data_IF_693130277551
#
_entry.id   IF_693130277551
#
_cell.length_a   1.000
_cell.length_b   1.000
_cell.length_c   1.000
_cell.angle_alpha   90.00
_cell.angle_beta   90.00
_cell.angle_gamma   90.00
#
_symmetry.space_group_name_H-M   'P 1'
#
loop_
_entity.id
_entity.type
_entity.pdbx_description
1 polymer ?
#
# COMPACT_ATOMS: atom_id res chain seq x y z
N UNK A 1 -40.29 -46.13 -21.07
CA UNK A 1 -40.47 -47.07 -19.90
C UNK A 1 -39.69 -47.37 -19.69
N UNK A 2 -39.11 -47.33 -18.24
CA UNK A 2 -39.12 -46.15 -17.06
C UNK A 2 -37.87 -45.99 -16.41
N UNK A 3 -37.62 -44.23 -16.50
CA UNK A 3 -38.44 -43.67 -15.44
C UNK A 3 -38.31 -44.41 -13.91
N UNK A 4 -37.38 -43.68 -13.36
CA UNK A 4 -37.35 -43.66 -11.45
C UNK A 4 -36.13 -42.81 -11.27
N UNK A 5 -35.84 -41.68 -10.62
CA UNK A 5 -36.80 -41.08 -9.79
C UNK A 5 -36.69 -40.62 -8.14
N UNK A 6 -35.90 -39.62 -8.45
CA UNK A 6 -35.51 -38.84 -7.13
C UNK A 6 -34.56 -39.67 -5.82
N UNK A 7 -34.06 -38.92 -4.59
CA UNK A 7 -34.07 -37.32 -4.62
C UNK A 7 -32.71 -36.87 -4.79
N UNK A 8 -32.16 -35.41 -4.88
CA UNK A 8 -31.86 -34.23 -4.42
C UNK A 8 -31.78 -34.14 -2.55
N UNK A 9 -30.99 -34.53 -1.97
CA UNK A 9 -30.94 -34.19 -0.39
C UNK A 9 -30.49 -33.15 -0.05
N UNK A 10 -31.54 -31.87 0.33
CA UNK A 10 -30.55 -30.88 1.40
C UNK A 10 -29.44 -31.52 2.42
N UNK A 11 -28.59 -30.34 1.75
CA UNK A 11 -27.43 -30.38 2.25
C UNK A 11 -27.83 -29.80 4.20
N UNK A 12 -28.37 -30.49 5.05
CA UNK A 12 -28.82 -29.83 6.33
C UNK A 12 -27.66 -29.52 7.07
N UNK A 13 -26.83 -28.52 6.69
CA UNK A 13 -25.54 -27.60 7.87
C UNK A 13 -26.44 -28.05 9.17
N UNK A 14 -25.54 -29.10 9.64
CA UNK A 14 -25.52 -29.71 10.75
C UNK A 14 -24.28 -28.70 11.81
N UNK A 15 -25.04 -27.30 12.48
CA UNK A 15 -24.03 -26.74 13.19
C UNK A 15 -23.36 -27.40 14.02
N UNK A 16 -21.90 -27.06 14.39
CA UNK A 16 -21.58 -28.05 15.36
C UNK A 16 -20.57 -26.86 16.37
N UNK A 17 -20.41 -27.07 17.72
CA UNK A 17 -19.92 -26.42 18.91
C UNK A 17 -18.60 -26.85 19.31
N UNK A 18 -17.84 -25.82 19.48
CA UNK A 18 -16.52 -25.62 20.16
C UNK A 18 -16.32 -26.49 21.23
N UNK A 19 -15.04 -27.56 21.11
CA UNK A 19 -15.07 -28.22 22.15
C UNK A 19 -13.73 -28.05 23.11
N UNK A 20 -13.58 -27.93 24.03
CA UNK A 20 -12.39 -27.63 24.56
C UNK A 20 -10.78 -28.13 24.17
N UNK A 21 -10.18 -27.70 23.98
CA UNK A 21 -8.52 -28.08 23.91
C UNK A 21 -8.27 -28.13 22.09
N UNK A 22 -8.73 -27.33 21.54
CA UNK A 22 -7.97 -27.40 20.02
C UNK A 22 -8.09 -28.52 18.96
N UNK A 23 -8.58 -29.70 19.31
CA UNK A 23 -9.05 -30.37 18.85
C UNK A 23 -10.00 -30.41 17.60
N UNK A 24 -10.11 -30.63 16.02
CA UNK A 24 -11.22 -30.86 15.34
C UNK A 24 -11.59 -31.84 15.17
N UNK A 25 -12.89 -32.64 14.99
CA UNK A 25 -13.19 -33.89 15.12
C UNK A 25 -14.15 -33.74 13.26
N UNK A 26 -13.45 -35.22 12.44
CA UNK A 26 -13.95 -35.22 11.12
C UNK A 26 -15.81 -35.36 11.64
N UNK A 27 -16.66 -34.46 10.54
CA UNK A 27 -17.98 -34.57 10.79
C UNK A 27 -18.49 -36.01 10.19
N UNK A 28 -17.69 -36.71 9.50
CA UNK A 28 -18.14 -37.73 8.93
C UNK A 28 -18.05 -39.14 9.87
N UNK A 29 -16.56 -39.34 10.37
CA UNK A 29 -16.27 -40.20 11.09
C UNK A 29 -15.63 -40.38 12.07
N UNK A 30 -16.15 -38.65 13.14
CA UNK A 30 -15.49 -38.41 14.48
C UNK A 30 -14.02 -38.62 14.59
N UNK A 31 -13.53 -39.29 13.51
CA UNK A 31 -11.92 -39.33 14.23
C UNK A 31 -11.02 -37.78 14.44
N UNK A 32 -10.38 -37.76 14.68
CA UNK A 32 -9.76 -36.26 15.53
C UNK A 32 -8.67 -36.12 14.00
N UNK A 33 -8.68 -34.90 13.69
CA UNK A 33 -8.32 -34.24 12.66
C UNK A 33 -7.02 -33.87 13.21
N UNK A 34 -5.73 -33.75 12.69
CA UNK A 34 -4.95 -32.64 12.86
C UNK A 34 -5.24 -31.21 12.45
N UNK A 35 -4.82 -30.71 12.92
CA UNK A 35 -4.94 -28.90 12.66
C UNK A 35 -4.30 -28.64 11.26
N UNK A 36 -4.92 -27.91 10.51
CA UNK A 36 -4.38 -27.73 9.03
C UNK A 36 -4.35 -29.12 8.26
N UNK A 37 -4.71 -30.09 8.44
CA UNK A 37 -5.12 -31.07 7.44
C UNK A 37 -6.30 -31.06 6.54
N UNK A 38 -5.86 -31.26 5.26
CA UNK A 38 -7.37 -30.93 4.05
C UNK A 38 -7.71 -32.00 3.95
N UNK A 39 -7.49 -33.05 4.53
CA UNK A 39 -8.64 -34.27 4.95
C UNK A 39 -8.36 -35.12 6.02
N UNK A 40 -9.64 -35.68 6.26
CA UNK A 40 -9.45 -36.62 7.40
C UNK A 40 -8.32 -37.89 6.89
N UNK A 41 -7.55 -38.33 7.71
CA UNK A 41 -6.27 -39.53 7.08
C UNK A 41 -7.38 -40.48 8.14
N UNK A 42 -8.25 -40.56 8.20
CA UNK A 42 -9.11 -42.14 8.29
C UNK A 42 -10.13 -42.47 7.22
N UNK A 43 -10.66 -41.44 7.31
CA UNK A 43 -11.95 -41.84 6.36
C UNK A 43 -12.05 -40.83 4.78
N UNK A 44 -10.94 -39.91 4.51
CA UNK A 44 -10.58 -39.43 3.58
C UNK A 44 -11.49 -38.10 2.74
N UNK A 45 -12.54 -38.13 3.99
CA UNK A 45 -13.68 -36.59 4.16
C UNK A 45 -12.55 -35.52 3.66
N UNK A 46 -12.95 -34.65 3.39
CA UNK A 46 -12.02 -33.42 3.56
C UNK A 46 -12.66 -32.60 5.36
N UNK A 47 -11.59 -32.57 5.89
CA UNK A 47 -11.78 -32.02 6.97
C UNK A 47 -12.51 -30.54 6.59
N UNK A 48 -13.51 -30.45 7.78
CA UNK A 48 -13.98 -29.41 8.00
C UNK A 48 -13.33 -28.06 7.68
N UNK A 49 -13.15 -27.49 6.77
CA UNK A 49 -12.61 -26.75 6.08
C UNK A 49 -13.42 -25.27 6.51
N UNK A 50 -13.73 -24.56 7.50
CA UNK A 50 -14.60 -23.84 7.90
C UNK A 50 -14.69 -23.18 6.66
N UNK A 51 -16.05 -23.22 5.94
CA UNK A 51 -16.63 -22.31 4.71
C UNK A 51 -15.96 -20.68 4.89
N UNK A 52 -14.88 -20.77 3.76
CA UNK A 52 -13.64 -19.55 3.42
C UNK A 52 -14.90 -18.63 2.70
N UNK A 53 -14.40 -17.56 3.59
CA UNK A 53 -15.25 -16.25 4.31
C UNK A 53 -15.06 -15.84 2.32
N UNK A 54 -15.71 -15.32 1.99
CA UNK A 54 -15.95 -14.96 0.24
C UNK A 54 -15.46 -13.32 0.57
N UNK A 55 -14.87 -12.48 -0.37
CA UNK A 55 -14.12 -11.55 -0.21
C UNK A 55 -14.87 -10.79 0.23
N UNK A 56 -16.43 -10.17 0.24
CA UNK A 56 -17.38 -9.22 1.01
C UNK A 56 -18.07 -9.70 2.31
N UNK A 57 -17.52 -10.86 2.45
CA UNK A 57 -18.12 -11.27 4.38
C UNK A 57 -17.81 -10.08 4.65
N UNK A 58 -19.09 -9.59 6.00
CA UNK A 58 -18.99 -8.53 6.84
C UNK A 58 -17.51 -8.61 7.55
N UNK A 59 -16.93 -9.97 7.94
CA UNK A 59 -15.81 -10.37 9.34
C UNK A 59 -14.37 -10.38 8.43
N UNK A 60 -14.38 -10.09 7.64
CA UNK A 60 -13.04 -9.37 6.63
C UNK A 60 -12.73 -7.93 6.89
N UNK A 61 -14.35 -7.18 6.90
CA UNK A 61 -14.12 -5.94 7.25
C UNK A 61 -13.53 -5.31 8.64
N UNK A 62 -13.30 -3.96 8.21
CA UNK A 62 -12.41 -3.15 9.30
C UNK A 62 -13.44 -2.01 10.06
N UNK A 63 -14.37 -2.21 10.97
CA UNK A 63 -15.64 -1.61 11.25
C UNK A 63 -14.98 0.19 11.74
N UNK A 64 -13.54 0.33 11.95
CA UNK A 64 -13.54 1.87 12.02
C UNK A 64 -12.86 2.70 11.12
N UNK A 65 -12.65 1.86 9.84
CA UNK A 65 -11.90 2.85 8.05
C UNK A 65 -13.30 3.52 8.48
N UNK A 66 -12.63 4.36 7.61
CA UNK A 66 -13.40 5.94 6.97
C UNK A 66 -14.13 5.37 5.68
N UNK A 67 -15.02 6.18 4.91
CA UNK A 67 -15.48 5.66 4.09
C UNK A 67 -14.46 5.15 2.72
N UNK A 68 -13.88 5.96 2.18
CA UNK A 68 -12.55 5.74 1.40
C UNK A 68 -12.02 4.37 1.76
N UNK A 69 -11.51 4.02 2.52
CA UNK A 69 -10.61 3.08 3.38
C UNK A 69 -11.26 1.86 2.57
N UNK A 70 -12.84 2.00 3.34
CA UNK A 70 -13.52 0.68 3.46
C UNK A 70 -13.47 0.56 1.91
N UNK A 71 -13.61 1.58 0.96
CA UNK A 71 -13.87 1.01 -0.44
C UNK A 71 -12.99 0.23 -0.83
N UNK A 72 -11.68 0.82 -0.64
CA UNK A 72 -10.47 0.27 -1.13
C UNK A 72 -9.95 -1.13 -0.40
N UNK A 73 -10.17 -0.83 0.80
CA UNK A 73 -9.97 -2.39 1.80
C UNK A 73 -10.70 -3.45 1.31
N UNK A 74 -12.02 -3.15 0.84
CA UNK A 74 -12.91 -4.13 0.11
C UNK A 74 -12.70 -4.54 -1.62
N UNK A 75 -12.53 -3.56 -2.15
CA UNK A 75 -11.18 -3.62 -3.59
C UNK A 75 -10.05 -4.53 -3.56
N UNK A 76 -9.33 -4.71 -2.54
CA UNK A 76 -8.20 -5.31 -1.78
C UNK A 76 -8.34 -6.95 -1.93
N UNK A 77 -9.42 -6.97 -1.02
CA UNK A 77 -10.32 -8.10 -0.52
C UNK A 77 -10.78 -8.79 -1.79
N UNK A 78 -11.45 -8.29 -2.95
CA UNK A 78 -11.29 -8.33 -3.92
C UNK A 78 -10.72 -9.21 -4.71
N UNK A 79 -9.75 -8.63 -4.98
CA UNK A 79 -8.49 -8.81 -5.83
C UNK A 79 -7.86 -9.93 -5.43
N UNK A 80 -7.38 -9.77 -3.50
CA UNK A 80 -6.45 -11.24 -3.13
C UNK A 80 -7.45 -12.40 -3.64
N UNK A 81 -8.92 -12.59 -3.75
CA UNK A 81 -9.78 -13.71 -4.06
C UNK A 81 -9.74 -13.97 -5.31
N UNK A 82 -10.43 -12.90 -6.23
CA UNK A 82 -10.39 -13.11 -7.84
C UNK A 82 -9.44 -13.53 -8.64
N UNK A 83 -8.57 -12.43 -8.30
CA UNK A 83 -7.39 -12.14 -9.28
C UNK A 83 -6.01 -13.21 -8.42
N UNK A 84 -5.92 -12.71 -7.30
CA UNK A 84 -4.43 -13.82 -6.85
C UNK A 84 -4.91 -15.30 -6.09
N UNK A 85 -5.97 -15.51 -6.25
CA UNK A 85 -6.38 -16.85 -5.54
C UNK A 85 -6.05 -17.10 -4.14
N UNK A 86 -5.85 -15.87 -3.53
CA UNK A 86 -5.19 -16.08 -1.82
C UNK A 86 -6.21 -16.34 -1.25
N UNK A 87 -5.79 -16.65 0.27
CA UNK A 87 -5.82 -16.67 1.30
C UNK A 87 -6.06 -15.63 2.25
N UNK A 88 -6.91 -15.00 3.36
CA UNK A 88 -6.70 -13.79 3.83
C UNK A 88 -5.83 -14.41 5.04
N UNK A 89 -5.28 -12.93 5.37
CA UNK A 89 -4.76 -13.29 6.57
C UNK A 89 -5.55 -12.48 7.82
N UNK A 90 -4.93 -12.31 8.69
CA UNK A 90 -5.51 -12.07 10.26
C UNK A 90 -4.59 -11.02 10.72
N UNK A 91 -5.53 -10.29 11.61
CA UNK A 91 -4.52 -8.56 12.42
C UNK A 91 -3.61 -9.63 13.42
N UNK A 92 -2.51 -9.04 13.82
CA UNK A 92 -1.76 -9.30 15.21
C UNK A 92 -2.23 -8.42 16.40
N UNK A 93 -2.34 -9.51 17.44
CA UNK A 93 -2.83 -8.88 18.70
C UNK A 93 -3.40 -9.97 19.39
N UNK A 94 -3.55 -9.76 20.80
CA UNK A 94 -4.67 -10.34 21.52
C UNK A 94 -5.61 -11.37 21.17
N UNK A 95 -6.39 -10.56 20.26
CA UNK A 95 -7.29 -11.26 19.53
C UNK A 95 -7.42 -11.20 17.87
N UNK A 96 -7.29 -12.16 17.29
CA UNK A 96 -6.56 -12.45 16.14
C UNK A 96 -8.40 -12.25 15.20
N UNK A 97 -8.32 -11.60 13.70
CA UNK A 97 -9.64 -11.42 13.62
C UNK A 97 -9.21 -11.20 11.72
N UNK A 98 -9.94 -11.76 11.01
CA UNK A 98 -9.41 -12.38 9.63
C UNK A 98 -9.19 -10.82 8.95
N UNK A 99 -8.98 -10.40 8.18
CA UNK A 99 -9.08 -8.71 6.72
C UNK A 99 -8.31 -9.10 5.56
N UNK A 100 -9.88 -9.01 4.71
CA UNK A 100 -9.39 -8.99 3.58
C UNK A 100 -8.86 -8.92 2.63
N UNK A 101 -7.76 -7.54 2.87
CA UNK A 101 -6.77 -6.85 2.47
C UNK A 101 -5.52 -7.24 3.05
N UNK A 102 -5.49 -8.43 4.03
CA UNK A 102 -4.17 -9.22 4.43
C UNK A 102 -4.10 -10.27 3.28
N UNK A 103 -2.84 -10.65 3.04
CA UNK A 103 -2.20 -12.25 2.49
C UNK A 103 -2.10 -12.98 3.73
N UNK A 104 -2.49 -14.05 3.57
CA UNK A 104 -2.04 -15.21 4.98
C UNK A 104 -0.97 -15.19 4.32
N UNK A 105 0.05 -15.78 5.73
CA UNK A 105 1.19 -16.33 5.44
C UNK A 105 1.94 -17.13 4.87
N UNK A 106 0.77 -17.77 4.71
CA UNK A 106 1.43 -19.42 3.89
C UNK A 106 1.40 -19.36 2.26
N UNK A 107 0.25 -18.06 2.03
CA UNK A 107 0.01 -17.62 0.72
C UNK A 107 1.58 -17.02 0.12
N UNK A 108 1.76 -16.07 1.19
CA UNK A 108 3.43 -15.49 0.68
C UNK A 108 4.32 -15.92 0.78
N UNK A 109 4.57 -17.31 1.94
CA UNK A 109 5.48 -18.22 2.20
C UNK A 109 5.48 -19.16 0.96
N UNK A 110 4.87 -19.42 -0.05
CA UNK A 110 4.45 -20.51 -1.27
C UNK A 110 4.92 -19.25 -2.21
N UNK A 111 4.47 -18.02 -2.26
CA UNK A 111 5.15 -16.71 -3.42
C UNK A 111 5.00 -15.62 -2.25
N UNK A 112 6.43 -15.54 -2.41
CA UNK A 112 6.98 -14.00 -2.08
C UNK A 112 6.61 -12.96 -2.96
N UNK A 113 6.12 -13.17 -4.30
CA UNK A 113 6.21 -12.18 -5.00
C UNK A 113 4.79 -11.34 -4.74
N UNK A 114 3.55 -11.74 -4.16
CA UNK A 114 2.35 -11.89 -4.02
C UNK A 114 1.75 -10.62 -3.80
N UNK A 115 2.59 -10.30 -3.32
CA UNK A 115 1.62 -8.90 -2.78
C UNK A 115 2.57 -7.50 -4.04
N UNK A 116 3.14 -8.20 -4.74
CA UNK A 116 4.07 -7.21 -6.18
C UNK A 116 3.94 -7.79 -7.34
N UNK A 117 2.33 -7.47 -7.88
CA UNK A 117 1.74 -8.50 -9.05
C UNK A 117 2.36 -9.65 -9.97
N UNK A 118 2.64 -10.43 -8.74
CA UNK A 118 3.82 -11.57 -8.88
C UNK A 118 4.55 -11.63 -9.89
N UNK A 119 5.13 -10.01 -10.08
CA UNK A 119 6.58 -9.80 -10.73
C UNK A 119 8.10 -9.75 -9.63
N UNK A 120 8.61 -11.16 -10.76
CA UNK A 120 9.93 -11.42 -9.89
C UNK A 120 10.79 -10.06 -9.92
N UNK A 121 10.82 -9.52 -10.79
CA UNK A 121 11.71 -7.90 -10.94
C UNK A 121 11.51 -7.29 -9.95
N UNK A 122 10.36 -6.88 -9.36
CA UNK A 122 9.86 -6.27 -8.32
C UNK A 122 10.50 -6.55 -6.82
N UNK A 123 9.83 -8.39 -6.98
CA UNK A 123 10.69 -8.56 -5.82
C UNK A 123 11.92 -9.18 -5.30
N UNK A 124 12.67 -9.11 -6.30
CA UNK A 124 14.43 -8.80 -6.42
C UNK A 124 14.98 -7.76 -6.16
N UNK A 125 14.25 -6.15 -6.59
CA UNK A 125 14.22 -5.25 -6.06
C UNK A 125 14.02 -4.90 -4.08
N UNK A 126 12.94 -5.70 -4.35
CA UNK A 126 12.75 -5.31 -2.59
C UNK A 126 13.52 -6.82 -1.70
N UNK A 127 13.82 -7.77 -1.80
CA UNK A 127 14.55 -8.93 -1.31
C UNK A 127 16.12 -7.87 -1.14
N UNK A 128 16.71 -7.41 -2.42
CA UNK A 128 18.14 -6.19 -1.97
C UNK A 128 17.89 -5.22 -1.44
N UNK A 129 16.86 -4.51 -1.74
CA UNK A 129 16.20 -2.68 -0.52
C UNK A 129 16.06 -3.31 0.74
N UNK A 130 14.97 -4.35 1.21
CA UNK A 130 14.97 -4.10 2.62
C UNK A 130 15.86 -4.31 3.57
N UNK A 131 16.84 -5.20 3.39
CA UNK A 131 18.04 -5.78 4.03
C UNK A 131 18.71 -4.07 4.34
N UNK A 132 19.12 -3.01 3.22
CA UNK A 132 19.81 -2.27 3.28
C UNK A 132 19.52 -1.31 4.18
N UNK A 133 17.91 -0.74 4.00
CA UNK A 133 17.13 0.16 5.32
C UNK A 133 17.02 -0.51 6.40
N UNK A 134 17.43 -1.80 6.52
CA UNK A 134 16.91 -2.16 8.07
C UNK A 134 18.95 -2.23 8.63
N UNK A 135 19.72 -2.53 7.89
CA UNK A 135 21.27 -2.02 7.51
C UNK A 135 21.73 -0.32 8.40
N UNK A 136 20.80 0.45 7.62
CA UNK A 136 20.64 1.61 7.63
C UNK A 136 19.84 2.15 9.39
N UNK A 137 19.38 1.40 9.97
CA UNK A 137 18.50 1.52 10.81
C UNK A 137 16.93 2.24 10.30
N UNK A 138 16.38 2.07 9.59
CA UNK A 138 15.34 2.11 9.04
C UNK A 138 13.91 2.12 9.57
N UNK A 139 13.01 2.54 9.58
CA UNK A 139 11.57 1.99 10.12
C UNK A 139 10.61 1.03 8.86
N UNK A 140 11.22 0.43 8.21
CA UNK A 140 10.69 -0.43 7.41
C UNK A 140 10.04 -1.34 7.95
N UNK A 141 8.82 -1.88 7.98
CA UNK A 141 8.02 -2.94 8.59
C UNK A 141 7.71 -3.84 7.38
N UNK A 142 8.90 -4.98 7.03
CA UNK A 142 8.59 -5.84 6.13
C UNK A 142 7.43 -6.95 6.20
N UNK A 143 6.64 -7.25 7.30
CA UNK A 143 5.66 -7.73 7.38
C UNK A 143 4.00 -7.23 6.69
N UNK A 144 4.20 -6.30 6.95
CA UNK A 144 3.24 -5.06 6.16
C UNK A 144 3.70 -4.72 4.64
N UNK A 145 5.12 -4.99 4.60
CA UNK A 145 5.21 -4.72 3.07
C UNK A 145 5.01 -5.50 2.25
N UNK A 146 4.95 -7.22 2.87
CA UNK A 146 4.68 -8.04 2.47
C UNK A 146 3.04 -8.59 2.18
N UNK A 147 2.56 -8.56 3.55
CA UNK A 147 1.28 -9.24 3.48
C UNK A 147 -0.09 -8.11 3.67
N UNK A 148 0.53 -6.61 3.68
CA UNK A 148 -0.51 -5.44 3.90
C UNK A 148 -1.28 -5.24 2.28
N UNK A 149 -2.09 -5.63 1.10
CA UNK A 149 -2.27 -5.12 0.35
C UNK A 149 -2.71 -3.56 0.21
N UNK A 150 -3.07 -3.07 1.26
CA UNK A 150 -4.01 -1.61 1.70
C UNK A 150 -2.50 -0.83 1.95
N UNK A 151 -1.62 -1.23 1.76
CA UNK A 151 -0.44 -0.27 2.08
C UNK A 151 0.26 0.32 0.99
N UNK A 152 0.33 1.68 1.48
CA UNK A 152 1.14 2.29 -0.30
C UNK A 152 2.42 2.12 0.50
N UNK A 153 2.82 1.60 0.75
CA UNK A 153 4.41 1.04 0.76
C UNK A 153 4.73 -0.20 -0.39
N UNK A 154 4.01 -1.14 -0.32
CA UNK A 154 4.02 -2.01 -1.35
C UNK A 154 4.18 -1.06 -2.75
N UNK A 155 3.16 -0.52 -2.64
CA UNK A 155 2.84 0.87 -3.61
C UNK A 155 4.17 1.00 -4.45
N UNK A 156 4.82 2.18 -3.03
CA UNK A 156 6.29 2.58 -3.41
C UNK A 156 7.01 1.86 -3.62
N UNK A 157 7.23 0.54 -3.48
CA UNK A 157 8.45 -0.16 -3.64
C UNK A 157 8.21 -0.89 -4.92
N UNK A 158 6.98 -1.04 -5.65
CA UNK A 158 6.02 -1.71 -6.78
C UNK A 158 6.78 -0.43 -7.74
N UNK A 159 6.51 0.36 -7.52
CA UNK A 159 6.88 2.04 -8.71
C UNK A 159 8.21 2.25 -8.49
N UNK A 160 8.62 2.13 -7.77
CA UNK A 160 10.24 2.23 -7.75
C UNK A 160 11.39 1.35 -8.45
N UNK A 161 11.04 -0.02 -8.46
CA UNK A 161 10.83 -1.16 -9.22
C UNK A 161 10.68 -1.31 -10.48
N UNK A 162 9.50 -0.48 -11.16
CA UNK A 162 8.98 -0.20 -12.33
C UNK A 162 9.66 0.91 -12.94
N UNK A 163 10.08 2.36 -12.26
CA UNK A 163 10.64 3.30 -12.86
C UNK A 163 12.19 2.71 -13.09
N UNK A 164 12.85 1.78 -12.36
CA UNK A 164 14.39 1.64 -12.49
C UNK A 164 14.21 0.70 -13.55
N UNK A 165 13.15 -0.39 -14.43
CA UNK A 165 13.29 -0.93 -15.37
C UNK A 165 13.06 -0.45 -16.91
N UNK A 166 12.27 0.86 -16.23
CA UNK A 166 12.04 1.72 -17.70
C UNK A 166 12.93 2.62 -18.56
N UNK A 167 12.89 2.08 -19.83
CA UNK A 167 14.03 2.75 -20.69
C UNK A 167 13.78 4.11 -20.67
N UNK A 168 12.59 4.71 -20.67
CA UNK A 168 12.14 6.03 -20.57
C UNK A 168 12.27 7.11 -19.54
N UNK A 169 12.73 6.52 -18.08
CA UNK A 169 12.85 7.20 -16.97
C UNK A 169 12.92 8.31 -17.10
N UNK A 170 13.85 9.03 -17.80
CA UNK A 170 13.92 10.17 -18.03
C UNK A 170 12.65 11.10 -18.24
N UNK A 171 11.99 10.78 -19.56
CA UNK A 171 10.93 11.27 -19.55
C UNK A 171 9.60 10.93 -18.91
N UNK A 172 9.71 9.65 -18.06
CA UNK A 172 8.58 9.59 -17.09
C UNK A 172 8.50 10.68 -16.05
N UNK A 173 10.13 10.69 -15.31
CA UNK A 173 10.22 11.98 -14.44
C UNK A 173 9.96 13.04 -15.05
N UNK A 174 10.29 13.77 -16.09
CA UNK A 174 10.07 15.11 -16.26
C UNK A 174 8.79 14.96 -16.77
N UNK A 175 7.99 14.60 -17.16
CA UNK A 175 6.17 14.15 -17.09
C UNK A 175 5.78 14.39 -16.61
N UNK A 176 6.11 13.22 -15.39
CA UNK A 176 5.30 13.02 -13.97
C UNK A 176 5.78 14.46 -13.01
N UNK A 177 6.85 14.29 -12.80
CA UNK A 177 7.12 15.90 -11.79
C UNK A 177 7.13 16.87 -12.44
N UNK A 178 7.12 17.59 -13.78
CA UNK A 178 7.33 18.87 -14.74
C UNK A 178 8.47 19.30 -14.34
N UNK A 179 9.84 18.57 -14.31
CA UNK A 179 10.91 18.62 -14.12
C UNK A 179 11.85 18.37 -15.26
N UNK A 180 12.92 19.22 -15.73
CA UNK A 180 13.80 19.14 -16.85
C UNK A 180 14.95 17.83 -15.91
N UNK A 181 14.10 16.52 -16.53
CA UNK A 181 15.24 15.34 -15.59
C UNK A 181 16.10 14.78 -17.41
N UNK A 182 16.95 14.68 -17.59
CA UNK A 182 17.82 14.60 -18.74
C UNK A 182 18.14 13.07 -18.42
N UNK A 183 18.54 12.73 -17.25
CA UNK A 183 18.83 11.14 -16.55
C UNK A 183 18.17 11.25 -15.32
N UNK A 184 18.08 10.02 -15.22
CA UNK A 184 17.77 9.47 -13.84
C UNK A 184 18.99 8.53 -13.80
N UNK A 185 19.69 9.33 -12.48
CA UNK A 185 20.68 9.02 -11.65
C UNK A 185 20.56 7.33 -10.75
N UNK A 186 19.56 7.51 -10.32
CA UNK A 186 19.35 6.46 -8.92
C UNK A 186 17.69 6.75 -8.63
N UNK A 187 16.89 5.82 -8.06
CA UNK A 187 15.85 5.96 -7.57
C UNK A 187 15.75 4.68 -6.04
N UNK A 188 15.34 5.16 -5.34
CA UNK A 188 15.51 4.17 -4.16
C UNK A 188 13.92 4.53 -3.78
N UNK A 189 13.24 3.38 -3.03
CA UNK A 189 12.43 2.77 -1.83
C UNK A 189 12.89 3.15 -0.48
N UNK A 190 12.24 3.86 0.38
CA UNK A 190 12.64 4.14 1.51
C UNK A 190 13.98 4.51 1.76
N UNK A 191 14.25 5.33 1.83
CA UNK A 191 15.19 6.35 1.13
C UNK A 191 15.33 7.77 2.04
N UNK A 192 16.67 8.09 2.89
CA UNK A 192 17.20 9.14 3.55
C UNK A 192 18.31 9.11 3.33
N UNK A 193 19.08 10.35 3.09
CA UNK A 193 20.56 10.70 2.95
C UNK A 193 21.48 9.93 3.56
N UNK A 194 22.40 9.21 3.37
CA UNK A 194 23.79 8.51 3.94
C UNK A 194 24.53 9.81 4.62
N UNK A 195 23.99 10.26 5.87
CA UNK A 195 24.99 11.47 6.45
C UNK A 195 24.32 11.19 8.02
N UNK A 196 25.40 11.65 8.99
CA UNK A 196 25.10 11.85 10.28
C UNK A 196 23.44 12.34 10.38
N UNK A 197 22.87 12.06 11.28
CA UNK A 197 21.27 12.02 11.51
C UNK A 197 21.31 13.70 12.25
N UNK A 198 22.57 13.96 12.80
CA UNK A 198 22.57 15.28 13.18
C UNK A 198 23.04 16.16 12.50
N UNK A 199 23.29 15.71 11.15
CA UNK A 199 23.42 16.99 9.98
C UNK A 199 22.06 17.10 9.32
N UNK A 200 21.13 15.92 9.34
CA UNK A 200 20.03 15.76 9.13
C UNK A 200 18.31 16.50 9.55
N UNK A 201 17.58 15.50 10.21
CA UNK A 201 16.68 16.05 10.98
C UNK A 201 16.62 15.74 12.85
N UNK A 202 17.76 15.03 12.75
CA UNK A 202 18.36 14.27 13.97
C UNK A 202 16.81 13.18 14.75
N UNK A 203 16.28 12.34 13.33
CA UNK A 203 15.32 11.32 13.52
C UNK A 203 15.48 10.51 12.22
N UNK A 204 14.59 9.53 12.47
CA UNK A 204 14.38 8.50 11.41
C UNK A 204 13.45 9.12 10.10
N UNK A 205 13.28 9.52 9.86
CA UNK A 205 12.61 10.49 8.59
C UNK A 205 13.15 9.94 6.99
N UNK A 206 12.33 9.94 6.33
CA UNK A 206 12.83 9.28 5.10
C UNK A 206 11.16 8.95 4.28
N UNK A 207 11.86 9.10 3.03
CA UNK A 207 10.98 9.30 1.79
C UNK A 207 10.33 7.86 1.79
N UNK A 208 9.09 7.54 1.13
CA UNK A 208 8.82 6.21 0.75
C UNK A 208 9.25 6.53 -0.89
N UNK A 209 9.70 6.88 -1.88
CA UNK A 209 10.46 6.75 -2.40
C UNK A 209 11.30 7.78 -2.79
N UNK A 210 12.21 7.79 -3.88
CA UNK A 210 13.24 8.92 -4.02
C UNK A 210 14.10 9.07 -5.66
N UNK A 211 14.24 9.95 -6.40
CA UNK A 211 14.14 9.83 -7.72
C UNK A 211 15.92 11.15 -7.78
N UNK A 212 17.05 10.77 -7.87
CA UNK A 212 17.88 11.48 -7.87
C UNK A 212 18.27 11.68 -9.72
N UNK A 213 18.46 12.78 -10.13
CA UNK A 213 18.19 13.05 -11.33
C UNK A 213 19.19 14.21 -11.69
N UNK A 214 19.78 14.19 -12.84
CA UNK A 214 20.24 15.07 -13.45
C UNK A 214 19.69 16.08 -14.85
N UNK A 215 19.31 17.69 -15.04
CA UNK A 215 18.66 18.06 -15.90
C UNK A 215 19.63 18.45 -17.04
N UNK A 216 19.35 18.38 -17.97
CA UNK A 216 19.97 18.71 -19.45
C UNK A 216 20.88 20.01 -19.34
N UNK A 217 20.55 20.32 -18.06
CA UNK A 217 21.99 21.68 -17.69
C UNK A 217 23.11 21.14 -17.09
N UNK A 218 22.97 19.94 -16.70
CA UNK A 218 24.25 19.11 -15.44
C UNK A 218 23.57 19.42 -14.69
N UNK A 219 22.40 20.11 -13.99
CA UNK A 219 22.28 20.05 -12.53
C UNK A 219 21.70 19.08 -12.05
N UNK A 220 22.02 18.96 -11.06
CA UNK A 220 21.89 17.61 -9.77
C UNK A 220 20.32 17.71 -9.13
N UNK A 221 19.31 17.35 -9.24
CA UNK A 221 18.04 17.29 -8.40
C UNK A 221 17.79 15.90 -7.85
N UNK A 222 16.94 16.11 -6.85
CA UNK A 222 16.20 14.85 -5.98
C UNK A 222 14.55 15.62 -5.45
N UNK A 223 13.89 14.19 -6.19
CA UNK A 223 12.56 14.32 -6.13
C UNK A 223 12.22 13.02 -4.53
N UNK A 224 12.13 13.92 -3.50
CA UNK A 224 11.72 12.73 -2.16
C UNK A 224 9.89 12.82 -2.42
N UNK A 225 9.51 11.41 -2.73
CA UNK A 225 8.01 11.18 -2.55
C UNK A 225 7.28 10.49 -0.96
N UNK A 226 6.95 11.34 -0.47
CA UNK A 226 5.81 10.75 0.10
C UNK A 226 4.59 10.49 -0.09
N UNK A 227 4.10 9.66 0.28
CA UNK A 227 3.07 8.14 -0.84
C UNK A 227 1.90 8.10 0.37
N UNK A 228 0.30 7.81 0.28
CA UNK A 228 -0.43 7.24 1.11
C UNK A 228 -1.48 6.81 -0.01
N UNK A 229 -1.83 5.43 0.66
CA UNK A 229 -3.20 5.06 -0.63
C UNK A 229 -4.65 5.24 0.41
N UNK A 230 -4.72 4.90 1.69
CA UNK A 230 -6.02 5.26 2.29
C UNK A 230 -5.27 5.33 3.82
N UNK A 231 -4.10 4.76 3.86
CA UNK A 231 -3.59 5.17 5.42
C UNK A 231 -3.69 7.12 5.86
N UNK A 232 -4.10 7.06 7.04
CA UNK A 232 -3.76 8.26 7.19
C UNK A 232 -2.55 8.83 7.50
N UNK A 233 -1.89 10.04 7.52
CA UNK A 233 -1.13 10.44 7.42
C UNK A 233 -0.13 10.24 9.19
N UNK A 234 0.60 9.94 10.06
CA UNK A 234 0.79 9.73 11.12
C UNK A 234 0.39 11.03 12.07
N UNK A 235 -0.40 10.69 13.51
CA UNK A 235 -0.75 11.51 14.10
C UNK A 235 0.21 12.29 15.06
N UNK A 236 1.30 11.55 15.53
CA UNK A 236 2.25 11.58 16.21
C UNK A 236 2.71 13.60 15.67
N UNK A 237 3.01 14.32 16.96
CA UNK A 237 3.73 15.13 17.12
C UNK A 237 4.69 15.09 17.52
N UNK A 238 5.94 16.06 16.24
CA UNK A 238 7.13 15.99 16.83
C UNK A 238 7.50 17.35 16.51
N UNK A 239 8.06 18.14 17.88
CA UNK A 239 8.66 19.49 17.63
C UNK A 239 9.98 19.22 18.22
N UNK A 240 11.33 19.49 17.34
CA UNK A 240 12.42 19.48 17.70
C UNK A 240 13.31 20.81 17.94
N UNK A 241 14.17 21.16 18.25
CA UNK A 241 14.81 22.38 18.26
C UNK A 241 15.91 22.13 16.60
N UNK A 242 16.14 21.39 15.98
CA UNK A 242 16.60 20.61 14.68
C UNK A 242 15.47 21.66 13.67
N UNK A 243 13.99 20.64 14.35
CA UNK A 243 13.10 21.38 13.30
C UNK A 243 12.70 22.60 12.82
N UNK A 244 12.96 23.24 14.51
CA UNK A 244 12.69 24.97 14.10
C UNK A 244 13.56 25.47 13.57
N UNK A 245 14.94 25.13 14.02
CA UNK A 245 16.30 25.60 13.01
C UNK A 245 16.10 25.27 11.73
N UNK A 246 15.87 24.30 11.02
CA UNK A 246 16.15 23.70 9.63
C UNK A 246 14.57 24.39 8.80
N UNK A 247 13.58 24.82 9.50
CA UNK A 247 12.30 25.75 9.26
C UNK A 247 12.88 26.74 9.02
N UNK A 248 13.78 27.30 9.95
CA UNK A 248 13.78 28.81 9.61
C UNK A 248 14.95 29.06 8.79
N UNK A 249 16.03 28.21 8.77
CA UNK A 249 17.46 28.55 7.67
C UNK A 249 16.89 27.93 6.83
N UNK A 250 16.42 27.27 5.62
CA UNK A 250 16.56 27.15 4.57
C UNK A 250 15.70 27.40 3.67
N UNK A 251 15.34 28.07 3.97
CA UNK A 251 14.25 29.42 2.90
C UNK A 251 13.38 29.01 2.32
N UNK A 252 12.69 27.51 2.37
CA UNK A 252 11.42 26.83 1.94
C UNK A 252 10.21 27.42 2.89
N UNK A 253 10.34 27.70 3.92
CA UNK A 253 8.68 28.25 4.77
C UNK A 253 8.98 29.95 5.07
N UNK A 254 7.64 29.90 5.47
CA UNK A 254 7.61 31.58 6.09
C UNK A 254 8.05 31.60 7.41
N UNK A 255 8.39 32.81 7.62
CA UNK A 255 9.42 32.89 9.27
C UNK A 255 8.10 32.44 10.67
N UNK A 256 8.28 31.52 11.69
CA UNK A 256 8.08 30.84 12.84
C UNK A 256 6.86 30.00 12.01
N UNK A 257 6.84 29.27 10.34
CA UNK A 257 5.88 28.27 10.23
C UNK A 257 5.90 26.76 11.11
N UNK A 258 7.09 26.90 11.85
CA UNK A 258 6.56 25.46 12.87
C UNK A 258 5.81 25.84 14.01
N UNK A 259 5.22 26.63 14.13
CA UNK A 259 4.12 26.97 15.13
C UNK A 259 2.55 26.20 14.51
N UNK A 260 2.76 26.41 12.98
CA UNK A 260 1.26 26.26 12.48
C UNK A 260 1.70 24.11 12.06
N UNK A 261 3.08 24.71 11.74
CA UNK A 261 3.38 22.90 10.89
C UNK A 261 3.44 21.28 11.95
N UNK A 262 3.68 21.71 13.88
CA UNK A 262 3.61 20.78 14.54
C UNK A 262 2.45 20.63 14.80
N UNK A 263 1.57 20.79 14.14
CA UNK A 263 0.08 20.02 13.98
C UNK A 263 0.32 18.84 13.47
N UNK A 264 -0.75 17.96 13.79
CA UNK A 264 -0.69 16.33 13.78
C UNK A 264 -1.21 16.52 12.07
N UNK A 265 -1.92 17.32 11.37
CA UNK A 265 -2.36 17.17 10.05
C UNK A 265 -0.59 17.45 9.45
N UNK A 266 0.01 17.96 9.97
CA UNK A 266 0.89 18.98 8.85
C UNK A 266 2.49 18.59 9.15
N UNK A 267 2.51 17.42 10.49
CA UNK A 267 3.44 17.11 10.96
C UNK A 267 4.86 16.57 10.28
N UNK A 268 3.59 15.35 9.94
CA UNK A 268 4.63 14.56 8.89
C UNK A 268 5.30 15.21 7.54
N UNK A 269 4.50 15.51 6.91
CA UNK A 269 4.81 16.40 5.43
C UNK A 269 5.59 17.41 5.68
N UNK A 270 5.40 18.01 6.67
CA UNK A 270 6.68 19.02 7.13
C UNK A 270 8.02 18.75 7.14
N UNK A 271 8.14 17.23 8.48
CA UNK A 271 9.39 16.94 8.66
C UNK A 271 9.28 16.26 6.93
N UNK A 272 9.04 15.95 5.89
CA UNK A 272 9.39 15.46 4.97
C UNK A 272 10.00 16.38 3.76
N UNK A 273 9.54 17.59 4.10
CA UNK A 273 9.79 19.06 3.22
C UNK A 273 10.91 19.75 4.00
N UNK A 274 11.14 19.41 4.87
CA UNK A 274 12.18 19.99 5.98
C UNK A 274 13.73 18.67 5.38
N UNK A 275 13.07 17.52 5.17
CA UNK A 275 14.15 16.19 4.55
C UNK A 275 14.67 16.62 3.32
N UNK A 276 14.20 16.84 2.58
CA UNK A 276 14.05 17.50 1.04
C UNK A 276 14.94 18.86 0.92
N UNK A 277 14.73 20.03 1.89
CA UNK A 277 15.16 21.15 1.77
C UNK A 277 16.88 21.10 2.45
N UNK A 278 16.93 19.89 3.05
CA UNK A 278 18.31 19.66 3.71
C UNK A 278 19.17 19.38 2.26
N UNK A 279 18.62 17.98 2.00
CA UNK A 279 19.24 17.55 0.59
C UNK A 279 19.69 17.92 0.39
N UNK A 280 18.62 19.67 -0.36
CA UNK A 280 19.22 20.15 -1.42
C UNK A 280 20.41 21.00 -1.04
N UNK A 281 20.72 21.17 0.12
CA UNK A 281 22.17 21.50 0.71
C UNK A 281 22.99 20.98 0.85
N UNK A 282 23.18 19.37 1.21
CA UNK A 282 23.85 18.69 1.51
C UNK A 282 24.40 17.37 0.71
N UNK A 283 23.16 17.54 -0.76
CA UNK A 283 23.43 15.79 -1.50
C UNK A 283 23.04 16.87 -3.14
N UNK A 284 22.26 17.59 -3.54
CA UNK A 284 22.06 17.73 -4.92
C UNK A 284 21.74 19.51 -4.74
N UNK A 285 22.03 19.94 -6.15
CA UNK A 285 21.84 21.31 -6.50
C UNK A 285 20.01 22.17 -6.23
N UNK A 286 19.01 21.12 -6.39
CA UNK A 286 17.85 21.45 -6.17
C UNK A 286 16.89 19.95 -5.41
N UNK A 287 16.08 20.16 -4.59
CA UNK A 287 15.16 19.40 -4.33
C UNK A 287 14.02 19.73 -4.62
N UNK A 288 13.03 18.66 -4.59
CA UNK A 288 11.42 18.95 -3.99
C UNK A 288 10.86 17.51 -3.43
N UNK A 289 10.03 18.00 -2.65
CA UNK A 289 8.92 16.84 -1.81
C UNK A 289 7.41 16.31 -2.99
N UNK A 290 7.54 15.51 -3.58
CA UNK A 290 6.05 14.90 -3.89
C UNK A 290 5.10 14.29 -3.15
N UNK A 291 4.00 14.68 -2.72
CA UNK A 291 2.60 14.18 -2.27
C UNK A 291 2.32 13.36 -3.56
N UNK A 292 2.02 12.14 -3.24
CA UNK A 292 1.06 11.12 -4.18
C UNK A 292 -0.27 10.38 -2.95
N UNK A 293 -1.00 10.84 -3.70
CA UNK A 293 -2.44 10.05 -2.87
C UNK A 293 -3.59 10.06 -3.96
N UNK A 294 -4.71 9.49 -3.46
CA UNK A 294 -5.46 9.31 -4.57
C UNK A 294 -6.67 10.73 -4.73
N UNK A 295 -6.93 10.65 -5.75
CA UNK A 295 -8.04 12.03 -5.64
C UNK A 295 -8.60 12.57 -4.74
N UNK A 296 -9.74 11.56 -4.39
CA UNK A 296 -10.30 11.67 -3.52
C UNK A 296 -9.83 11.40 -1.87
N UNK A 297 -8.90 11.28 -1.64
CA UNK A 297 -7.95 12.01 -0.35
C UNK A 297 -8.53 13.33 0.08
N UNK A 298 -9.34 14.04 0.48
CA UNK A 298 -9.89 15.04 0.82
C UNK A 298 -9.29 15.86 2.40
N UNK A 299 -8.85 14.28 2.97
CA UNK A 299 -7.66 14.77 4.30
C UNK A 299 -6.47 14.84 3.96
N UNK A 300 -5.43 14.12 2.58
CA UNK A 300 -4.21 14.04 2.38
C UNK A 300 -4.23 15.77 2.05
N UNK A 301 -5.26 16.02 0.76
CA UNK A 301 -4.64 17.23 -0.03
C UNK A 301 -5.10 18.41 1.10
N UNK A 302 -6.10 18.52 2.28
CA UNK A 302 -6.34 19.43 2.99
C UNK A 302 -4.75 19.91 3.86
N UNK A 303 -4.23 18.49 4.28
CA UNK A 303 -3.01 18.27 4.60
C UNK A 303 -1.77 19.20 3.87
N UNK A 304 -1.41 18.52 2.68
CA UNK A 304 -0.76 19.14 1.49
C UNK A 304 -1.11 20.86 1.02
N UNK A 305 -2.20 20.90 1.47
CA UNK A 305 -2.59 22.65 1.56
C UNK A 305 -1.96 23.28 2.33
N UNK A 306 -2.09 23.16 3.58
CA UNK A 306 -1.84 23.57 4.93
C UNK A 306 -0.66 23.62 5.28
N UNK A 307 0.45 22.76 4.37
CA UNK A 307 2.00 22.92 4.45
C UNK A 307 2.21 23.77 3.10
N UNK A 308 1.15 23.91 2.35
CA UNK A 308 2.10 24.73 1.12
C UNK A 308 1.51 26.17 2.08
N UNK A 309 0.72 26.80 2.68
CA UNK A 309 0.18 27.82 2.94
C UNK A 309 1.72 28.59 4.11
N UNK A 310 2.23 27.74 4.50
CA UNK A 310 3.17 27.62 5.21
C UNK A 310 4.52 28.17 4.25
N UNK A 311 4.84 27.60 3.20
CA UNK A 311 6.11 28.20 2.76
C UNK A 311 5.85 29.10 1.67
N UNK A 312 7.45 29.72 2.02
CA UNK A 312 8.34 31.00 0.87
C UNK A 312 7.91 30.31 -0.56
N UNK A 313 8.59 29.00 -0.59
CA UNK A 313 8.57 28.45 -2.21
C UNK A 313 7.81 27.28 -2.53
N UNK A 314 6.00 27.02 -2.27
CA UNK A 314 5.28 26.61 -2.78
C UNK A 314 5.66 25.41 -3.65
N UNK A 315 6.76 25.91 -4.64
CA UNK A 315 7.08 25.49 -5.93
C UNK A 315 8.06 24.18 -5.93
N UNK A 316 8.49 24.11 -4.69
CA UNK A 316 8.80 22.99 -4.08
C UNK A 316 7.63 21.59 -3.52
N UNK A 317 7.00 21.73 -3.56
CA UNK A 317 5.62 21.06 -3.08
C UNK A 317 5.14 20.60 -4.26
N UNK A 318 5.49 19.37 -5.14
CA UNK A 318 4.82 18.56 -5.96
C UNK A 318 3.46 17.72 -5.85
N UNK A 319 2.27 17.91 -5.75
CA UNK A 319 0.91 16.84 -5.87
C UNK A 319 0.35 16.38 -7.04
N UNK A 320 0.38 15.02 -6.88
CA UNK A 320 0.19 14.16 -7.58
C UNK A 320 -1.06 13.33 -7.38
N UNK A 321 -1.78 13.20 -8.44
CA UNK A 321 -2.77 12.31 -7.91
C UNK A 321 -2.39 10.42 -8.39
N UNK A 322 -2.62 9.23 -7.52
CA UNK A 322 -2.47 8.02 -8.31
C UNK A 322 -2.51 7.80 -9.92
N UNK A 323 -3.87 8.60 -9.89
CA UNK A 323 -4.91 8.37 -11.23
C UNK A 323 -4.07 8.70 -12.24
N UNK A 324 -3.13 9.95 -11.70
CA UNK A 324 -2.31 10.94 -12.85
C UNK A 324 -1.25 10.48 -13.06
N UNK A 325 -0.68 9.57 -12.10
CA UNK A 325 0.79 8.88 -12.34
C UNK A 325 0.06 7.94 -13.44
N UNK A 326 -0.98 6.65 -12.99
CA UNK A 326 -1.12 5.78 -13.96
C UNK A 326 -1.77 6.40 -15.27
N UNK A 327 -1.66 7.51 -15.64
CA UNK A 327 -2.16 7.98 -16.62
C UNK A 327 -1.25 8.11 -17.67
N UNK A 328 -0.21 8.71 -16.83
CA UNK A 328 0.84 9.29 -17.15
C UNK A 328 2.52 8.05 -17.95
N UNK A 329 1.69 7.04 -17.02
CA UNK A 329 2.65 5.56 -17.30
C UNK A 329 1.85 4.89 -18.35
N UNK A 330 0.80 5.06 -18.84
CA UNK A 330 -0.09 4.44 -19.61
C UNK A 330 0.52 4.59 -21.06
N UNK A 331 1.36 5.42 -21.75
CA UNK A 331 2.39 5.86 -22.86
C UNK A 331 3.80 5.84 -22.53
N UNK A 332 4.00 4.95 -21.35
CA UNK A 332 5.23 4.98 -21.32
C UNK A 332 6.23 3.08 -21.90
N UNK A 333 7.13 2.82 -21.47
CA UNK A 333 8.41 1.92 -21.81
C UNK A 333 7.35 0.68 -20.30
N UNK A 334 6.65 1.34 -19.29
CA UNK A 334 5.71 0.33 -18.40
C UNK A 334 4.80 0.34 -18.34
N UNK A 335 3.80 0.64 -19.65
CA UNK A 335 2.88 0.83 -19.36
C UNK A 335 1.57 -0.80 -19.00
N UNK A 336 2.14 -1.64 -19.42
CA UNK A 336 1.62 -2.95 -18.55
C UNK A 336 1.57 -2.66 -17.26
N UNK A 337 2.91 -2.55 -16.49
CA UNK A 337 3.06 -2.08 -15.20
C UNK A 337 1.64 -0.81 -14.85
N UNK A 338 1.52 -0.07 -15.58
CA UNK A 338 0.64 1.45 -15.24
C UNK A 338 -0.98 0.28 -15.39
N UNK A 339 -0.93 -0.54 -16.16
CA UNK A 339 -2.32 -1.22 -16.32
C UNK A 339 -2.54 -2.30 -15.26
N UNK A 340 -1.83 -2.94 -14.11
CA UNK A 340 -1.56 -3.85 -13.32
C UNK A 340 -2.05 -2.90 -12.24
N UNK A 341 -1.66 -1.63 -11.96
CA UNK A 341 -1.41 -0.86 -11.03
C UNK A 341 -2.48 -0.37 -10.77
N UNK A 342 -3.47 -0.18 -11.95
CA UNK A 342 -4.67 0.58 -12.06
C UNK A 342 -5.77 -0.42 -11.57
N UNK A 343 -5.70 -1.63 -12.34
CA UNK A 343 -6.54 -2.76 -12.06
C UNK A 343 -6.54 -2.89 -10.64
N UNK A 344 -5.65 -3.10 -9.93
CA UNK A 344 -5.05 -3.67 -8.65
C UNK A 344 -5.97 -2.13 -7.43
N UNK A 345 -5.16 -1.16 -7.75
CA UNK A 345 -4.95 -0.38 -6.58
C UNK A 345 -6.01 1.00 -7.09
N UNK A 346 -6.58 1.35 -8.52
CA UNK A 346 -7.72 2.49 -8.58
C UNK A 346 -8.87 1.57 -9.40
N UNK A 347 -8.73 0.70 -10.17
CA UNK A 347 -10.12 0.48 -10.46
C UNK A 347 -11.17 -0.24 -9.80
N UNK A 348 -12.11 0.47 -9.30
CA UNK A 348 -13.12 0.06 -8.32
C UNK A 348 -14.23 -0.73 -9.19
N UNK A 349 -14.13 -0.61 -10.22
CA UNK A 349 -15.51 -1.34 -11.57
C UNK A 349 -15.98 -2.88 -10.66
N UNK A 350 -15.02 -3.55 -10.25
CA UNK A 350 -15.11 -4.89 -9.77
C UNK A 350 -16.23 -5.19 -9.16
N UNK A 351 -16.05 -3.72 -7.60
CA UNK A 351 -17.03 -3.36 -6.78
C UNK A 351 -18.49 -3.37 -7.53
N UNK A 352 -18.82 -2.10 -8.75
CA UNK A 352 -20.02 -1.63 -8.67
C UNK A 352 -21.10 -3.28 -9.58
N UNK A 353 -20.24 -3.79 -10.05
CA UNK A 353 -20.08 -5.07 -10.89
C UNK A 353 -21.35 -6.25 -9.80
N UNK A 354 -20.58 -6.29 -8.90
CA UNK A 354 -20.75 -7.27 -7.59
C UNK A 354 -21.75 -6.85 -7.34
N UNK A 355 -22.12 -5.39 -7.25
CA UNK A 355 -23.02 -4.68 -6.12
C UNK A 355 -24.78 -4.75 -7.08
N UNK A 356 -24.00 -4.56 -8.49
CA UNK A 356 -25.18 -4.39 -9.37
C UNK A 356 -25.87 -5.61 -9.56
N UNK A 357 -25.03 -6.83 -9.57
CA UNK A 357 -25.54 -8.09 -9.82
C UNK A 357 -26.24 -8.77 -8.94
N UNK A 358 -26.68 -8.03 -7.84
CA UNK A 358 -27.44 -8.20 -6.67
C UNK A 358 -29.16 -7.74 -6.94
N UNK A 359 -29.29 -6.58 -7.43
CA UNK A 359 -30.33 -5.56 -7.60
C UNK A 359 -31.43 -6.46 -8.48
N UNK A 360 -30.73 -7.17 -9.41
CA UNK A 360 -31.50 -7.67 -10.85
C UNK A 360 -31.92 -8.81 -9.82
N UNK A 361 -31.88 -9.63 -8.67
CA UNK A 361 -32.50 -10.80 -8.63
C UNK A 361 -33.90 -10.38 -7.56
N UNK A 362 -33.96 -9.56 -7.47
CA UNK A 362 -34.56 -9.15 -6.61
C UNK A 362 -36.56 -8.56 -7.16
N UNK A 363 -36.34 -8.51 -8.62
CA UNK A 363 -37.54 -8.41 -9.81
C UNK A 363 -38.34 -9.47 -9.78
N UNK A 364 -38.10 -10.59 -9.97
CA UNK A 364 -38.99 -11.64 -10.59
C UNK A 364 -39.47 -12.99 -9.56
N UNK A 365 -40.40 -12.14 -8.47
CA UNK A 365 -41.86 -13.19 -8.21
C UNK A 365 -42.79 -11.60 -7.27
N UNK A 366 -42.88 -11.74 -8.64
CA UNK A 366 -44.85 -11.15 -8.19
C UNK A 366 -45.52 -10.99 -9.87
N UNK A 367 -46.11 -12.27 -10.02
CA UNK A 367 -47.00 -12.45 -10.87
C UNK A 367 -48.18 -13.75 -9.92
#
# INVERSE_FOLDING_TARGET
MSDDGLPWASWVMATARLGKGGRMDCARCKATVESGSRFCGFCGAPAAVEARLNWDDPKLAVASDPPLRRTYRLLQSWYREHVLGADYGYTHGKTTRPVGSLLAPDAVASDRALNFFDDRSILDYVDHRVPEVQAASGTLEEHRLRHNMLSSMPMAFSFVAALRQAEDRARIVSQLFGVDCAEVIEVFAEWTPNRPSAELLNDRTAFDATILYRSSTGTTGLIGIETKYTEPLSQRKYLKDRYVQVTNDCGWFRPSAETALVASKTNQLWRNAMLAAVSERLIVDEARLAIIGLDQDASLWKSADALTAQMAKPERILSRTWESVVESLSSSSIASFAALFNERYLDTSPLDRAQGGSAVASVVSRC
#
